data_IF_893910284007
#
_entry.id   IF_893910284007
#
_cell.length_a   1.000
_cell.length_b   1.000
_cell.length_c   1.000
_cell.angle_alpha   90.00
_cell.angle_beta   90.00
_cell.angle_gamma   90.00
#
_symmetry.space_group_name_H-M   'P 1'
#
loop_
_entity.id
_entity.type
_entity.pdbx_description
1 polymer ?
#
# COMPACT_ATOMS: atom_id res chain seq x y z
N UNK A 1 -12.62 -12.69 54.15
CA UNK A 1 -12.80 -11.84 52.95
C UNK A 1 -12.13 -12.73 51.92
N UNK A 2 -12.95 -12.85 50.70
CA UNK A 2 -12.53 -13.63 49.40
C UNK A 2 -12.07 -12.21 48.47
N UNK A 3 -10.46 -12.87 48.08
CA UNK A 3 -10.16 -12.49 46.93
C UNK A 3 -10.56 -13.29 45.70
N UNK A 4 -11.98 -12.81 44.79
CA UNK A 4 -12.48 -13.09 43.66
C UNK A 4 -10.96 -12.21 42.54
N UNK A 5 -9.81 -13.40 42.07
CA UNK A 5 -8.97 -13.06 41.00
C UNK A 5 -9.85 -13.12 39.90
N UNK A 6 -9.75 -11.90 39.15
CA UNK A 6 -10.55 -11.57 37.88
C UNK A 6 -9.76 -11.87 36.76
N UNK A 7 -9.66 -13.77 36.68
CA UNK A 7 -9.18 -13.94 35.50
C UNK A 7 -9.22 -13.84 34.22
N UNK A 8 -10.48 -12.55 34.00
CA UNK A 8 -11.17 -12.79 32.78
C UNK A 8 -10.61 -11.66 31.83
N UNK A 9 -9.42 -10.50 32.13
CA UNK A 9 -8.69 -9.52 32.09
C UNK A 9 -7.39 -9.54 31.36
N UNK A 10 -6.61 -11.15 31.16
CA UNK A 10 -5.96 -11.09 30.45
C UNK A 10 -6.31 -11.74 29.20
N UNK A 11 -7.19 -12.69 28.73
CA UNK A 11 -7.31 -13.36 27.59
C UNK A 11 -7.54 -12.08 26.60
N UNK A 12 -8.33 -10.71 26.26
CA UNK A 12 -8.18 -10.44 24.92
C UNK A 12 -7.07 -9.60 24.73
N UNK A 13 -6.08 -9.22 25.59
CA UNK A 13 -4.87 -8.84 25.10
C UNK A 13 -3.84 -9.85 24.59
N UNK A 14 -4.07 -11.15 24.96
CA UNK A 14 -3.32 -11.90 24.21
C UNK A 14 -3.58 -11.94 22.94
N UNK A 15 -4.97 -12.37 22.56
CA UNK A 15 -5.59 -12.11 21.17
C UNK A 15 -5.71 -11.12 20.29
N UNK A 16 -5.48 -9.87 20.99
CA UNK A 16 -4.83 -8.41 20.57
C UNK A 16 -3.54 -8.68 19.52
N UNK A 17 -2.61 -9.49 20.93
CA UNK A 17 -1.47 -9.31 20.64
C UNK A 17 -0.81 -10.36 19.53
N UNK A 18 -1.25 -11.48 19.23
CA UNK A 18 -1.65 -12.29 18.12
C UNK A 18 -1.58 -12.02 17.12
N UNK A 19 -3.27 -10.92 16.74
CA UNK A 19 -3.35 -10.02 15.83
C UNK A 19 -2.82 -9.60 15.36
N UNK A 20 -1.76 -8.40 16.17
CA UNK A 20 -1.08 -7.52 15.79
C UNK A 20 0.16 -8.01 15.19
N UNK A 21 0.90 -9.35 15.66
CA UNK A 21 1.92 -10.10 15.48
C UNK A 21 1.86 -10.44 13.67
N UNK A 22 0.26 -10.83 13.70
CA UNK A 22 0.16 -11.46 12.23
C UNK A 22 0.09 -10.33 11.09
N UNK A 23 -0.19 -9.21 11.74
CA UNK A 23 -0.76 -8.05 10.62
C UNK A 23 0.63 -7.48 10.63
N UNK A 24 1.73 -7.52 11.50
CA UNK A 24 3.02 -6.57 11.60
C UNK A 24 3.66 -7.89 10.17
N UNK A 25 3.25 -9.55 10.16
CA UNK A 25 4.10 -10.03 9.20
C UNK A 25 3.72 -10.10 7.89
N UNK A 26 2.66 -10.16 7.57
CA UNK A 26 1.40 -9.45 6.58
C UNK A 26 2.23 -8.46 5.79
N UNK A 27 2.33 -7.33 6.34
CA UNK A 27 2.58 -6.13 5.80
C UNK A 27 4.44 -5.67 5.70
N UNK A 28 5.01 -6.78 6.23
CA UNK A 28 6.62 -6.82 6.59
C UNK A 28 7.05 -6.78 4.80
N UNK A 29 6.68 -7.73 4.23
CA UNK A 29 6.94 -7.54 2.74
C UNK A 29 6.90 -6.50 1.57
N UNK A 30 5.95 -5.54 1.88
CA UNK A 30 5.08 -4.42 1.31
C UNK A 30 6.04 -3.09 2.11
N UNK A 31 6.25 -3.13 3.13
CA UNK A 31 6.72 -2.16 3.99
C UNK A 31 8.26 -2.21 4.01
N UNK A 32 8.82 -3.75 3.91
CA UNK A 32 10.39 -3.57 3.38
C UNK A 32 11.06 -3.05 1.83
N UNK A 33 9.83 -3.44 0.85
CA UNK A 33 9.69 -2.80 -0.86
C UNK A 33 9.64 -1.36 -0.89
N UNK A 34 8.82 -0.89 0.13
CA UNK A 34 8.45 0.63 -0.23
C UNK A 34 9.52 1.66 1.03
N UNK A 35 10.15 1.03 1.90
CA UNK A 35 11.07 1.31 2.64
C UNK A 35 12.36 1.82 1.88
N UNK A 36 12.73 0.54 0.93
CA UNK A 36 13.66 0.40 -0.11
C UNK A 36 13.76 2.00 -1.03
N UNK A 37 12.55 1.99 -1.71
CA UNK A 37 12.14 2.98 -2.64
C UNK A 37 12.28 4.16 -1.96
N UNK A 38 11.99 4.49 -1.03
CA UNK A 38 11.41 5.68 -0.23
C UNK A 38 12.04 6.16 1.30
N UNK A 39 13.59 5.89 1.38
CA UNK A 39 14.18 5.86 2.29
C UNK A 39 13.74 7.02 3.31
N UNK A 40 13.32 8.31 2.49
CA UNK A 40 12.71 9.34 3.69
C UNK A 40 11.63 9.18 4.58
N UNK A 41 10.71 8.42 4.11
CA UNK A 41 9.36 7.86 4.56
C UNK A 41 9.93 7.59 5.68
N UNK A 42 10.87 7.07 6.80
CA UNK A 42 11.61 7.20 7.58
C UNK A 42 10.80 5.52 8.48
N UNK A 43 10.67 4.52 7.47
CA UNK A 43 9.82 3.38 7.47
C UNK A 43 10.85 2.31 8.12
N UNK A 44 12.80 2.71 7.83
CA UNK A 44 13.55 1.79 8.63
C UNK A 44 14.01 2.55 10.17
N UNK A 45 12.73 3.39 10.78
CA UNK A 45 12.94 4.00 12.04
C UNK A 45 12.42 2.46 12.70
N UNK A 46 13.25 2.30 14.12
CA UNK A 46 12.35 1.32 14.98
C UNK A 46 11.38 1.84 15.78
N UNK A 47 10.19 1.64 15.41
CA UNK A 47 9.46 2.07 16.35
C UNK A 47 9.26 1.80 17.78
N UNK A 48 8.48 2.42 19.11
CA UNK A 48 9.48 2.32 20.28
C UNK A 48 7.30 2.10 20.47
N UNK A 49 7.14 1.54 21.65
CA UNK A 49 6.05 1.23 22.25
C UNK A 49 5.57 -0.15 22.37
N UNK A 50 4.02 0.43 22.70
CA UNK A 50 3.30 -1.40 22.79
C UNK A 50 2.75 -1.75 20.73
N UNK A 51 2.92 -2.84 20.98
CA UNK A 51 2.25 -3.45 19.49
C UNK A 51 1.43 -3.21 18.66
N UNK A 52 0.48 -2.54 19.20
CA UNK A 52 -0.80 -2.13 18.44
C UNK A 52 -0.31 -0.79 17.69
N UNK A 53 0.67 -0.05 18.67
CA UNK A 53 0.70 1.63 18.55
C UNK A 53 1.85 1.32 16.72
N UNK A 54 2.32 0.40 17.15
CA UNK A 54 3.84 -0.03 15.87
C UNK A 54 3.06 -0.81 14.87
N UNK A 55 1.91 -1.70 14.93
CA UNK A 55 0.92 -1.42 13.58
C UNK A 55 0.13 -0.63 12.89
N UNK A 56 -0.16 0.17 13.86
CA UNK A 56 -0.60 1.84 13.26
C UNK A 56 0.42 2.72 12.52
N UNK A 57 1.13 2.83 13.38
CA UNK A 57 2.29 3.49 13.02
C UNK A 57 2.73 3.08 11.37
N UNK A 58 3.27 1.86 11.43
CA UNK A 58 3.83 1.29 10.04
C UNK A 58 2.75 1.31 8.73
N UNK A 59 1.24 1.17 9.35
CA UNK A 59 0.36 1.08 8.40
C UNK A 59 0.15 2.98 7.48
N UNK A 60 0.57 3.55 8.40
CA UNK A 60 0.62 5.38 8.25
C UNK A 60 1.59 5.52 7.25
N UNK A 61 2.56 4.80 7.67
CA UNK A 61 4.49 4.84 6.91
C UNK A 61 3.97 4.31 5.43
N UNK A 62 3.09 3.01 5.05
CA UNK A 62 3.00 2.08 4.32
C UNK A 62 1.67 3.41 3.05
N UNK A 63 0.75 3.87 3.95
CA UNK A 63 -0.23 4.68 2.86
C UNK A 63 0.92 5.94 2.73
N UNK A 64 1.91 6.95 3.45
CA UNK A 64 2.34 7.68 2.72
C UNK A 64 3.53 7.41 1.74
N UNK A 65 4.05 6.19 1.49
CA UNK A 65 5.17 5.85 0.90
C UNK A 65 4.22 5.08 -0.51
N UNK A 66 2.70 4.80 -0.50
CA UNK A 66 2.20 4.10 -1.42
C UNK A 66 1.66 5.54 -2.21
N UNK A 67 1.23 6.64 -1.62
CA UNK A 67 1.04 7.79 -1.96
C UNK A 67 1.84 8.93 -2.89
N UNK A 68 3.52 8.58 -2.05
CA UNK A 68 4.13 8.97 -3.12
C UNK A 68 4.76 8.74 -4.40
N UNK A 69 4.90 7.07 -4.39
CA UNK A 69 4.88 6.34 -5.57
C UNK A 69 4.06 6.43 -6.71
N UNK A 70 2.86 7.05 -5.83
CA UNK A 70 1.51 6.99 -6.87
C UNK A 70 1.70 8.62 -7.41
N UNK A 71 1.61 9.50 -7.21
CA UNK A 71 2.21 11.03 -7.28
C UNK A 71 3.24 11.06 -8.49
N UNK A 72 4.57 10.06 -8.29
CA UNK A 72 5.71 10.26 -8.83
C UNK A 72 5.31 9.39 -10.06
N UNK A 73 4.65 8.55 -10.11
CA UNK A 73 4.37 7.11 -11.39
C UNK A 73 2.76 8.42 -11.89
N UNK A 74 2.32 9.36 -11.88
CA UNK A 74 1.14 9.96 -12.25
C UNK A 74 1.52 11.07 -12.86
N UNK A 75 3.12 11.56 -12.31
CA UNK A 75 3.64 13.01 -13.13
C UNK A 75 4.10 12.56 -13.99
N UNK A 76 4.71 11.28 -14.00
CA UNK A 76 5.63 10.39 -14.82
C UNK A 76 4.71 10.54 -16.32
N UNK A 77 3.40 10.29 -16.14
CA UNK A 77 2.76 9.46 -16.98
C UNK A 77 1.89 11.14 -17.77
N UNK A 78 2.06 11.71 -16.96
CA UNK A 78 1.61 13.85 -17.62
C UNK A 78 3.09 14.23 -18.18
N UNK A 79 3.99 13.85 -17.95
CA UNK A 79 5.08 14.47 -18.62
C UNK A 79 5.03 14.14 -20.63
N UNK A 80 4.66 14.90 -20.99
CA UNK A 80 4.88 15.23 -22.73
C UNK A 80 6.04 14.31 -23.00
N UNK A 81 6.41 13.46 -23.80
CA UNK A 81 7.17 12.98 -24.47
C UNK A 81 7.60 14.55 -25.83
N UNK A 82 8.27 15.42 -25.02
CA UNK A 82 8.37 16.40 -26.45
C UNK A 82 10.19 16.42 -26.29
N UNK A 83 10.38 15.35 -27.30
CA UNK A 83 11.24 15.45 -28.43
C UNK A 83 11.13 16.46 -29.38
N UNK A 84 10.57 17.57 -29.45
CA UNK A 84 10.43 18.66 -30.27
C UNK A 84 9.70 19.78 -29.90
N UNK A 85 10.46 20.70 -29.69
CA UNK A 85 10.46 21.92 -29.02
C UNK A 85 8.81 23.17 -29.74
N UNK A 86 7.42 22.14 -29.40
CA UNK A 86 6.53 22.92 -29.75
C UNK A 86 5.49 23.09 -28.55
N UNK A 87 5.61 24.50 -28.23
CA UNK A 87 5.16 24.68 -26.84
C UNK A 87 3.40 24.92 -27.18
N UNK A 88 2.75 23.70 -26.79
CA UNK A 88 1.51 23.84 -26.38
C UNK A 88 0.91 25.30 -25.93
N UNK A 89 -0.10 25.49 -26.14
CA UNK A 89 -1.16 26.69 -25.63
C UNK A 89 -2.22 25.83 -25.50
N UNK A 90 -1.80 26.09 -23.99
CA UNK A 90 -2.89 25.21 -22.91
C UNK A 90 -4.10 26.17 -23.45
N UNK A 91 -5.28 25.90 -23.86
CA UNK A 91 -6.28 26.53 -23.94
C UNK A 91 -6.93 26.50 -22.50
N UNK A 92 -7.39 27.01 -22.01
CA UNK A 92 -8.00 27.59 -20.62
C UNK A 92 -9.43 27.51 -20.56
N UNK A 93 -9.85 25.98 -20.55
CA UNK A 93 -11.43 25.56 -20.46
C UNK A 93 -11.08 24.14 -20.13
N UNK A 94 -9.83 23.22 -20.26
CA UNK A 94 -10.18 22.14 -19.91
C UNK A 94 -10.36 21.98 -18.24
N UNK A 95 -11.63 21.73 -18.08
CA UNK A 95 -12.60 21.23 -16.71
C UNK A 95 -11.45 19.88 -16.19
N UNK A 96 -10.95 20.27 -15.56
CA UNK A 96 -10.30 18.67 -14.49
C UNK A 96 -11.72 18.02 -14.72
N UNK A 97 -12.01 16.83 -15.31
CA UNK A 97 -12.54 15.92 -15.18
C UNK A 97 -12.69 14.99 -13.97
N UNK A 98 -13.82 15.69 -12.93
CA UNK A 98 -14.02 15.07 -12.03
C UNK A 98 -14.42 13.13 -12.06
N UNK A 99 -14.05 12.70 -13.03
CA UNK A 99 -14.37 11.43 -13.40
C UNK A 99 -12.91 11.14 -12.99
N UNK A 100 -11.97 11.63 -13.03
CA UNK A 100 -10.69 11.03 -12.60
C UNK A 100 -10.64 10.40 -11.14
N UNK A 101 -11.62 10.82 -10.12
CA UNK A 101 -11.67 10.51 -8.48
C UNK A 101 -12.61 9.26 -8.43
N UNK A 102 -13.66 8.99 -9.29
CA UNK A 102 -14.35 7.75 -8.70
C UNK A 102 -13.64 6.80 -8.57
N UNK A 103 -13.98 5.60 -7.52
CA UNK A 103 -13.17 4.61 -7.19
C UNK A 103 -13.42 3.72 -8.74
N UNK A 104 -12.44 2.90 -8.79
CA UNK A 104 -12.60 1.99 -9.90
C UNK A 104 -13.66 1.14 -9.73
N UNK A 105 -14.72 0.67 -10.66
CA UNK A 105 -15.34 -0.31 -11.24
C UNK A 105 -15.42 -2.00 -10.45
N UNK A 106 -14.10 -2.08 -9.93
CA UNK A 106 -14.15 -3.33 -9.64
C UNK A 106 -14.30 -4.02 -8.33
N UNK A 107 -14.07 -5.07 -8.16
CA UNK A 107 -14.31 -6.06 -6.66
C UNK A 107 -12.89 -5.26 -5.38
N UNK A 108 -12.99 -4.89 -4.80
CA UNK A 108 -11.92 -4.41 -3.75
C UNK A 108 -10.42 -4.77 -3.75
N UNK A 109 -10.75 -6.37 -3.55
CA UNK A 109 -9.91 -7.44 -4.15
C UNK A 109 -9.57 -7.36 -5.48
N UNK A 110 -9.74 -7.31 -6.03
CA UNK A 110 -8.90 -7.33 -7.60
C UNK A 110 -8.08 -5.73 -7.67
N UNK A 111 -8.74 -4.51 -7.08
CA UNK A 111 -8.31 -3.53 -7.13
C UNK A 111 -6.74 -3.75 -6.27
N UNK A 112 -6.84 -4.29 -4.77
CA UNK A 112 -5.59 -4.57 -4.14
C UNK A 112 -4.51 -5.40 -4.61
N UNK A 113 -5.13 -6.20 -5.72
CA UNK A 113 -4.15 -7.41 -6.88
C UNK A 113 -3.66 -6.17 -7.35
N UNK A 114 -4.30 -5.47 -8.70
CA UNK A 114 -3.28 -4.75 -9.47
C UNK A 114 -2.85 -3.29 -8.49
N UNK A 115 -2.70 -3.02 -7.20
CA UNK A 115 -1.76 -1.96 -6.44
C UNK A 115 -0.62 -3.20 -6.70
N UNK A 116 -0.68 -4.17 -5.92
CA UNK A 116 0.09 -5.17 -5.49
C UNK A 116 1.08 -5.27 -6.43
N UNK A 117 0.50 -5.95 -7.48
CA UNK A 117 0.92 -6.30 -9.04
C UNK A 117 1.94 -5.13 -9.42
N UNK A 118 1.40 -3.72 -9.40
CA UNK A 118 2.03 -2.49 -10.22
C UNK A 118 3.96 -2.22 -9.44
N UNK A 119 3.07 -2.57 -7.52
CA UNK A 119 3.97 -2.09 -7.21
C UNK A 119 5.23 -3.31 -6.79
N UNK A 120 4.88 -4.69 -7.03
CA UNK A 120 5.83 -5.84 -7.33
C UNK A 120 7.03 -5.29 -9.21
N UNK A 121 6.21 -4.93 -9.88
CA UNK A 121 6.65 -4.85 -11.34
C UNK A 121 8.06 -4.14 -10.83
N UNK A 122 7.54 -2.89 -10.44
CA UNK A 122 8.88 -2.16 -10.22
C UNK A 122 9.95 -2.34 -8.77
N UNK A 123 9.79 -3.55 -8.42
CA UNK A 123 11.00 -4.07 -7.61
C UNK A 123 11.86 -4.72 -8.36
N UNK A 124 13.36 -4.25 -7.87
CA UNK A 124 14.58 -4.82 -8.57
C UNK A 124 14.70 -6.51 -8.56
N UNK A 125 14.95 -6.59 -9.55
CA UNK A 125 14.64 -8.46 -10.25
C UNK A 125 13.52 -8.73 -10.54
N UNK A 126 12.01 -8.26 -10.62
CA UNK A 126 11.11 -8.61 -10.91
C UNK A 126 11.27 -9.34 -12.35
N UNK A 127 10.38 -10.46 -12.46
CA UNK A 127 10.35 -10.32 -14.23
C UNK A 127 9.75 -9.80 -15.01
N UNK A 128 10.75 -9.74 -16.01
CA UNK A 128 10.42 -8.40 -17.38
C UNK A 128 9.19 -8.70 -18.07
N UNK A 129 8.41 -9.84 -17.87
CA UNK A 129 7.02 -9.88 -17.99
C UNK A 129 5.91 -9.89 -17.18
N UNK A 130 6.73 -8.67 -15.86
CA UNK A 130 5.70 -8.23 -14.91
C UNK A 130 5.36 -7.19 -15.34
N UNK A 131 4.75 -6.95 -16.79
CA UNK A 131 4.88 -5.44 -17.06
C UNK A 131 3.30 -4.98 -16.44
N UNK A 132 3.98 -4.51 -15.42
CA UNK A 132 1.63 -3.81 -14.51
C UNK A 132 2.64 -2.19 -14.37
N UNK A 133 1.61 -1.37 -15.45
CA UNK A 133 1.61 -0.03 -15.37
C UNK A 133 1.42 0.34 -14.12
N UNK A 134 1.28 1.72 -13.74
CA UNK A 134 0.48 2.51 -12.64
C UNK A 134 -1.20 2.45 -13.48
N UNK A 135 -2.00 2.35 -12.65
CA UNK A 135 -3.55 2.27 -12.63
C UNK A 135 -3.79 3.52 -12.45
N UNK A 136 -3.38 4.67 -12.08
CA UNK A 136 -4.18 5.59 -11.64
C UNK A 136 -4.32 6.25 -9.90
N UNK A 137 -4.37 7.45 -9.67
CA UNK A 137 -4.56 7.59 -8.31
C UNK A 137 -5.98 7.19 -7.63
N UNK A 138 -6.86 6.87 -8.56
CA UNK A 138 -7.98 6.63 -8.27
C UNK A 138 -8.26 5.07 -7.78
N UNK A 139 -7.18 4.12 -8.32
CA UNK A 139 -6.90 3.10 -7.06
C UNK A 139 -6.59 2.85 -6.25
N UNK A 140 -5.84 3.68 -5.95
CA UNK A 140 -5.21 4.25 -4.22
C UNK A 140 -6.89 4.06 -3.14
N UNK A 141 -7.50 4.65 -3.97
CA UNK A 141 -8.46 5.56 -3.15
C UNK A 141 -9.51 3.82 -2.48
N UNK A 142 -9.45 3.95 -1.16
CA UNK A 142 -10.20 3.30 -0.08
C UNK A 142 -11.66 2.55 -0.33
N UNK A 143 -12.07 1.35 -0.73
CA UNK A 143 -13.35 1.19 -1.06
C UNK A 143 -14.16 1.68 0.49
N UNK A 144 -15.19 1.98 0.26
CA UNK A 144 -15.92 2.02 0.95
C UNK A 144 -16.15 1.41 2.05
N UNK A 145 -16.30 -0.35 1.83
CA UNK A 145 -16.42 -1.64 2.26
C UNK A 145 -15.72 -2.18 3.41
N UNK A 146 -14.40 -1.26 3.46
CA UNK A 146 -12.87 -1.34 4.04
C UNK A 146 -12.49 -0.30 5.34
N UNK A 147 -12.01 -0.45 5.81
CA UNK A 147 -11.33 0.45 7.06
C UNK A 147 -9.78 0.87 6.20
N UNK A 148 -9.16 1.97 6.53
CA UNK A 148 -8.12 2.37 6.29
C UNK A 148 -7.03 0.89 6.55
N UNK A 149 -7.19 0.45 7.71
CA UNK A 149 -6.49 -0.52 8.47
C UNK A 149 -6.84 -2.05 7.25
N UNK A 150 -7.94 -2.41 6.82
CA UNK A 150 -8.74 -3.54 6.07
C UNK A 150 -7.76 -3.42 5.00
N UNK A 151 -7.86 -2.27 4.55
CA UNK A 151 -7.68 -1.71 2.94
C UNK A 151 -6.05 -2.28 2.85
N UNK A 152 -4.94 -1.25 3.86
CA UNK A 152 -3.56 -1.63 3.79
C UNK A 152 -3.67 -2.82 3.88
N UNK A 153 -3.88 -3.91 4.55
CA UNK A 153 -3.57 -5.21 4.87
C UNK A 153 -4.00 -6.16 4.06
N UNK A 154 -5.14 -5.87 2.93
CA UNK A 154 -5.64 -6.72 1.69
C UNK A 154 -4.37 -6.04 0.77
N UNK A 155 -4.02 -4.81 0.49
CA UNK A 155 -2.75 -4.55 -0.31
C UNK A 155 -1.40 -5.62 -0.24
N UNK A 156 -1.62 -5.33 1.17
CA UNK A 156 -0.15 -6.65 1.76
C UNK A 156 -0.04 -7.93 1.57
N UNK A 157 -1.10 -8.09 1.82
CA UNK A 157 -1.81 -10.12 1.46
C UNK A 157 -1.64 -9.88 0.00
N UNK A 158 -1.77 -9.23 -0.64
CA UNK A 158 -1.83 -9.50 -2.40
C UNK A 158 -0.70 -9.42 -2.46
N UNK A 159 0.54 -8.78 -2.44
CA UNK A 159 1.38 -8.82 -2.44
C UNK A 159 2.48 -9.59 -2.01
N UNK A 160 2.47 -9.73 -0.81
CA UNK A 160 3.08 -11.32 0.11
C UNK A 160 2.88 -12.39 -1.13
N UNK A 161 1.57 -12.79 -1.16
CA UNK A 161 1.06 -13.96 -2.28
C UNK A 161 2.07 -13.46 -3.81
N UNK A 162 1.62 -12.52 -4.28
CA UNK A 162 3.01 -12.45 -5.41
C UNK A 162 4.36 -12.89 -5.48
N UNK A 163 4.78 -12.49 -4.61
CA UNK A 163 6.34 -12.73 -3.53
C UNK A 163 6.84 -14.26 -3.48
N UNK A 164 5.39 -15.05 -2.72
CA UNK A 164 5.91 -15.54 -2.56
C UNK A 164 5.75 -17.38 -3.42
N UNK A 165 4.23 -16.62 -5.23
CA UNK A 165 4.22 -17.66 -6.00
C UNK A 165 5.17 -17.58 -6.45
N UNK A 166 6.53 -16.48 -6.85
CA UNK A 166 7.24 -16.40 -7.64
C UNK A 166 8.64 -17.38 -7.01
N UNK A 167 8.95 -16.98 -5.84
CA UNK A 167 9.73 -17.63 -5.39
C UNK A 167 10.23 -19.41 -4.70
N UNK A 168 9.15 -19.98 -5.67
CA UNK A 168 9.04 -21.56 -5.99
C UNK A 168 9.30 -21.87 -7.29
N UNK A 169 9.52 -20.49 -8.76
CA UNK A 169 9.95 -20.94 -9.30
C UNK A 169 11.67 -21.34 -9.80
N UNK A 170 12.34 -21.11 -8.93
CA UNK A 170 13.50 -21.13 -9.38
C UNK A 170 14.43 -22.57 -8.86
#
# INVERSE_FOLDING_TARGET
>A
MMWVCNAGSLLPSVEDWFGARHELRTIQPLLTELGRRHPDVGIGVRPRGPLVFRVAERMSLISDALFLEATAADAARKRPVDATGARPTREPGETDDVSELESPPVPPQEQARTIAQWIYAGREGAPKDTNAEFPGLAWLRQPTSYSDREWILEIAQQYRLLTLSNSGSV
#
